data_IF_440833551514
#
_entry.id   IF_440833551514
#
_cell.length_a   1.000
_cell.length_b   1.000
_cell.length_c   1.000
_cell.angle_alpha   90.00
_cell.angle_beta   90.00
_cell.angle_gamma   90.00
#
_symmetry.space_group_name_H-M   'P 1'
#
loop_
_entity.id
_entity.type
_entity.pdbx_description
1 polymer ?
#
# COMPACT_ATOMS: atom_id res chain seq x y z
N UNK A 1 -8.55 78.60 -46.92
CA UNK A 1 -7.26 78.28 -47.24
C UNK A 1 -7.07 76.84 -46.66
N UNK A 2 -6.74 76.33 -47.42
CA UNK A 2 -5.97 74.61 -46.89
C UNK A 2 -4.80 74.49 -46.16
N UNK A 3 -5.14 73.97 -45.11
CA UNK A 3 -3.80 73.17 -44.50
C UNK A 3 -4.13 72.25 -43.86
N UNK A 4 -4.28 70.94 -44.33
CA UNK A 4 -4.10 69.89 -43.99
C UNK A 4 -2.29 68.96 -42.87
N UNK A 5 -2.89 68.72 -41.76
CA UNK A 5 -2.16 68.00 -41.23
C UNK A 5 -2.26 66.62 -40.27
N UNK A 6 -1.91 65.43 -40.79
CA UNK A 6 -1.49 64.32 -40.50
C UNK A 6 -1.16 63.87 -39.40
N UNK A 7 -1.60 63.38 -38.44
CA UNK A 7 -0.42 63.11 -37.31
C UNK A 7 -1.35 61.18 -37.49
N UNK A 8 -0.71 60.23 -38.05
CA UNK A 8 0.08 58.65 -37.32
C UNK A 8 -0.71 58.41 -36.13
N UNK A 9 -0.68 57.07 -37.01
CA UNK A 9 -1.51 55.97 -35.83
C UNK A 9 -0.37 55.19 -34.42
N UNK A 10 -1.00 55.61 -33.48
CA UNK A 10 -0.50 54.62 -32.35
C UNK A 10 -1.17 53.38 -32.53
N UNK A 11 0.06 51.79 -32.63
CA UNK A 11 -0.37 50.80 -32.70
C UNK A 11 -0.08 50.59 -31.55
N UNK A 12 -1.41 50.34 -30.57
CA UNK A 12 -1.15 49.45 -29.55
C UNK A 12 -0.82 47.84 -29.38
N UNK A 13 0.42 47.75 -28.84
CA UNK A 13 0.80 46.47 -28.67
C UNK A 13 0.03 45.96 -27.54
N UNK A 14 -1.19 45.08 -27.26
CA UNK A 14 -1.00 44.48 -26.86
C UNK A 14 -0.34 43.16 -26.06
N UNK A 15 0.27 43.66 -25.12
CA UNK A 15 0.64 42.50 -24.24
C UNK A 15 0.51 41.23 -23.73
N UNK A 16 0.13 40.16 -24.37
CA UNK A 16 -0.12 39.13 -23.79
C UNK A 16 0.54 38.78 -22.98
N UNK A 17 0.47 38.97 -21.30
CA UNK A 17 0.90 38.63 -20.20
C UNK A 17 0.85 36.62 -20.40
N UNK A 18 1.23 36.39 -20.34
CA UNK A 18 1.07 34.54 -20.09
C UNK A 18 1.20 34.36 -18.94
N UNK A 19 0.47 34.40 -18.17
CA UNK A 19 0.35 34.10 -16.41
C UNK A 19 1.12 32.35 -16.29
N UNK A 20 2.49 32.54 -16.07
CA UNK A 20 2.90 30.96 -15.59
C UNK A 20 1.77 30.69 -14.29
N UNK A 21 1.02 29.74 -14.76
CA UNK A 21 0.65 28.76 -13.51
C UNK A 21 1.67 28.98 -12.72
N UNK A 22 2.10 28.73 -11.38
CA UNK A 22 3.14 27.96 -10.79
C UNK A 22 2.50 26.53 -10.52
N UNK A 23 2.78 25.59 -11.77
CA UNK A 23 3.09 23.73 -10.96
C UNK A 23 3.20 23.82 -9.86
N UNK A 24 2.70 23.50 -8.64
CA UNK A 24 3.19 23.70 -7.37
C UNK A 24 3.34 22.08 -7.19
N UNK A 25 4.62 21.83 -7.44
CA UNK A 25 4.95 19.83 -7.69
C UNK A 25 4.51 20.00 -6.33
N UNK A 26 3.27 18.88 -6.41
CA UNK A 26 2.85 17.63 -4.98
C UNK A 26 4.03 16.92 -5.31
N UNK A 27 4.96 17.10 -3.68
CA UNK A 27 5.88 16.43 -3.61
C UNK A 27 5.52 15.58 -2.55
N UNK A 28 5.37 14.27 -2.74
CA UNK A 28 5.28 13.26 -1.72
C UNK A 28 5.70 13.25 -0.85
N UNK A 29 4.87 13.09 0.49
CA UNK A 29 5.53 13.69 1.63
C UNK A 29 5.26 11.94 2.16
N UNK A 30 7.13 11.53 2.23
CA UNK A 30 6.86 10.43 2.88
C UNK A 30 6.70 10.53 4.38
N UNK A 31 5.82 9.51 5.01
CA UNK A 31 5.61 9.54 6.38
C UNK A 31 6.64 8.66 7.13
N UNK A 32 7.22 8.86 8.37
CA UNK A 32 7.96 7.70 9.17
C UNK A 32 7.55 6.30 8.90
N UNK A 33 8.65 5.61 8.86
CA UNK A 33 8.37 4.58 8.86
C UNK A 33 7.89 3.70 10.29
N UNK A 34 6.24 2.81 9.98
CA UNK A 34 5.59 2.96 11.32
C UNK A 34 5.99 1.07 11.75
N UNK A 35 6.24 0.85 12.72
CA UNK A 35 5.70 -0.80 13.17
C UNK A 35 4.34 -0.83 13.36
N UNK A 36 3.99 -1.86 12.82
CA UNK A 36 3.02 -2.55 12.52
C UNK A 36 2.68 -4.07 13.25
N UNK A 37 2.30 -4.23 14.45
CA UNK A 37 2.47 -5.68 15.00
C UNK A 37 0.58 -6.63 14.57
N UNK A 38 1.02 -7.92 14.14
CA UNK A 38 0.12 -8.58 13.59
C UNK A 38 -0.22 -9.43 14.07
N UNK A 39 -1.60 -9.54 14.87
CA UNK A 39 -1.56 -10.77 15.81
C UNK A 39 -2.43 -11.95 14.85
N UNK A 40 -1.79 -12.90 14.90
CA UNK A 40 -1.87 -14.20 14.23
C UNK A 40 -2.51 -15.45 14.69
N UNK A 41 -3.04 -16.51 14.19
CA UNK A 41 -4.36 -17.57 14.51
C UNK A 41 -3.88 -18.20 13.57
N UNK A 42 -2.86 -19.70 13.34
CA UNK A 42 -2.76 -20.77 12.58
C UNK A 42 -3.01 -21.47 13.17
N UNK A 43 -3.70 -22.91 12.31
CA UNK A 43 -4.55 -23.85 12.60
C UNK A 43 -4.06 -25.12 12.03
N UNK A 44 -3.27 -26.17 12.58
CA UNK A 44 -3.03 -27.17 11.65
C UNK A 44 -3.36 -28.37 12.55
N UNK A 45 -3.46 -29.45 11.78
CA UNK A 45 -3.72 -30.65 12.86
C UNK A 45 -4.87 -30.64 13.95
N UNK A 46 -5.99 -29.77 13.36
CA UNK A 46 -6.96 -29.48 15.08
C UNK A 46 -6.11 -28.73 16.09
N UNK A 47 -5.47 -28.64 15.88
CA UNK A 47 -4.41 -27.51 17.04
C UNK A 47 -4.67 -26.19 16.16
N UNK A 48 -4.41 -25.12 17.51
CA UNK A 48 -5.03 -23.67 16.88
C UNK A 48 -3.63 -23.05 17.82
N UNK A 49 -2.71 -22.16 17.51
CA UNK A 49 -1.90 -21.14 18.35
C UNK A 49 -1.38 -19.84 17.84
N UNK A 50 -2.23 -19.31 18.62
CA UNK A 50 -1.89 -17.64 18.31
C UNK A 50 -0.43 -17.21 18.23
N UNK A 51 0.20 -16.13 17.07
CA UNK A 51 1.51 -15.65 17.97
C UNK A 51 1.20 -14.14 17.22
N UNK A 52 2.57 -13.38 17.11
CA UNK A 52 2.79 -12.26 16.61
C UNK A 52 3.17 -11.99 15.62
N UNK A 53 3.04 -10.90 14.53
CA UNK A 53 4.64 -10.82 13.52
C UNK A 53 4.12 -8.88 13.72
N UNK A 54 5.69 -8.77 13.67
CA UNK A 54 6.01 -7.19 13.77
C UNK A 54 6.95 -7.34 12.31
N UNK A 55 6.06 -5.96 11.56
CA UNK A 55 6.59 -5.66 10.49
C UNK A 55 7.19 -4.06 10.12
N UNK A 56 7.97 -3.54 9.96
CA UNK A 56 8.03 -1.72 9.69
C UNK A 56 7.04 -1.59 8.32
N UNK A 57 6.38 -0.95 8.90
CA UNK A 57 5.61 -0.48 6.80
C UNK A 57 5.88 0.91 6.80
N UNK A 58 6.53 1.24 5.56
CA UNK A 58 6.67 2.70 4.80
C UNK A 58 5.61 3.17 4.29
N UNK A 59 4.60 4.21 3.85
CA UNK A 59 3.66 4.76 3.40
C UNK A 59 3.99 6.17 2.88
N UNK A 60 4.08 6.26 1.84
CA UNK A 60 4.56 7.95 0.78
C UNK A 60 2.72 8.03 0.67
N UNK A 61 2.68 9.72 0.53
CA UNK A 61 1.40 10.07 -0.19
C UNK A 61 1.18 11.97 -0.50
N UNK A 62 0.69 12.58 -0.96
CA UNK A 62 1.13 13.89 -1.37
C UNK A 62 0.13 14.13 -0.03
N UNK A 63 0.84 15.02 0.49
CA UNK A 63 0.40 16.29 1.72
C UNK A 63 -1.24 16.23 1.71
N UNK A 64 -1.44 17.02 0.21
CA UNK A 64 -2.69 17.66 -0.08
C UNK A 64 -2.73 17.43 -1.55
N UNK A 65 -4.16 17.46 -2.03
CA UNK A 65 -4.68 17.38 -3.22
C UNK A 65 -5.76 18.25 -3.68
N UNK A 66 -5.77 18.88 -4.94
CA UNK A 66 -6.94 19.16 -4.93
C UNK A 66 -8.26 17.87 -5.34
N UNK A 67 -9.94 18.63 -5.02
CA UNK A 67 -10.72 17.78 -5.16
C UNK A 67 -11.13 17.14 -6.46
N UNK A 68 -11.29 16.04 -7.28
CA UNK A 68 -10.98 15.42 -8.35
C UNK A 68 -9.39 15.06 -8.33
N UNK A 69 -8.43 15.33 -7.88
CA UNK A 69 -7.15 15.33 -8.03
C UNK A 69 -6.84 13.75 -8.14
N UNK A 70 -5.89 13.49 -8.92
CA UNK A 70 -5.09 12.09 -8.77
C UNK A 70 -3.95 12.11 -7.94
N UNK A 71 -4.45 11.11 -6.90
CA UNK A 71 -2.88 10.63 -6.09
C UNK A 71 -2.26 9.49 -6.36
N UNK A 72 -1.23 9.17 -5.68
CA UNK A 72 -0.50 8.05 -5.53
C UNK A 72 -0.14 7.49 -4.01
N UNK A 73 -0.54 6.33 -3.78
CA UNK A 73 0.02 5.97 -2.21
C UNK A 73 0.69 4.50 -2.66
N UNK A 74 2.17 5.33 -1.78
CA UNK A 74 2.96 3.48 -1.84
C UNK A 74 2.91 3.28 -0.46
N UNK A 75 2.83 1.88 -0.39
CA UNK A 75 3.18 1.04 1.00
C UNK A 75 4.13 -0.08 0.27
N UNK A 76 5.45 0.37 1.74
CA UNK A 76 6.88 -0.52 1.39
C UNK A 76 6.59 -1.48 2.79
N UNK A 77 7.09 -2.66 2.54
CA UNK A 77 7.38 -3.02 3.84
C UNK A 77 9.15 -3.56 4.07
N UNK A 78 9.44 -3.36 5.57
CA UNK A 78 10.50 -3.87 5.69
C UNK A 78 11.03 -5.28 5.43
N UNK A 79 12.41 -5.68 5.68
CA UNK A 79 12.80 -7.54 5.29
C UNK A 79 11.74 -8.26 6.29
N UNK A 80 11.34 -9.13 6.04
CA UNK A 80 10.90 -9.91 7.36
C UNK A 80 11.24 -11.55 7.23
N UNK A 81 10.96 -11.60 8.49
CA UNK A 81 12.26 -12.71 8.38
C UNK A 81 10.99 -14.19 8.88
N UNK A 82 10.98 -15.03 8.31
CA UNK A 82 9.95 -16.04 8.56
C UNK A 82 10.91 -17.00 9.83
N UNK A 83 10.20 -17.41 10.48
CA UNK A 83 10.82 -18.36 11.38
C UNK A 83 11.46 -19.77 11.42
N UNK A 84 12.66 -20.46 11.53
CA UNK A 84 12.48 -21.85 10.96
C UNK A 84 11.78 -23.04 11.94
N UNK A 85 11.05 -22.25 12.88
CA UNK A 85 10.21 -23.34 13.75
C UNK A 85 9.08 -22.36 14.41
N UNK A 86 8.08 -22.54 15.08
CA UNK A 86 7.19 -22.21 15.71
C UNK A 86 5.95 -23.20 16.30
N UNK A 87 5.64 -22.80 17.80
CA UNK A 87 4.96 -23.63 18.73
C UNK A 87 5.77 -25.24 18.92
N UNK A 88 7.23 -25.38 18.65
CA UNK A 88 7.58 -26.82 18.60
C UNK A 88 7.73 -27.18 16.97
N UNK A 89 7.39 -27.07 16.11
CA UNK A 89 7.26 -27.52 15.05
C UNK A 89 8.39 -26.34 14.00
N UNK A 90 9.09 -27.28 12.95
CA UNK A 90 9.78 -26.76 12.34
C UNK A 90 8.46 -26.16 10.67
N UNK A 91 9.07 -25.29 10.11
CA UNK A 91 8.19 -24.48 9.60
C UNK A 91 9.19 -24.51 8.19
N UNK A 92 8.77 -25.34 7.07
CA UNK A 92 9.23 -25.64 5.95
C UNK A 92 9.15 -24.58 5.48
N UNK A 93 8.20 -23.57 4.83
CA UNK A 93 7.75 -22.86 3.69
C UNK A 93 6.63 -21.86 4.60
N UNK A 94 6.63 -20.69 3.90
CA UNK A 94 4.98 -19.67 4.10
C UNK A 94 4.35 -19.56 2.52
N UNK A 95 3.53 -19.91 1.87
CA UNK A 95 2.98 -19.58 0.73
C UNK A 95 1.61 -18.88 0.79
N UNK A 96 1.17 -18.13 -0.52
CA UNK A 96 0.03 -17.76 -0.60
C UNK A 96 -0.24 -16.49 0.03
N UNK A 97 0.74 -15.80 0.24
CA UNK A 97 0.25 -14.66 1.45
C UNK A 97 -0.54 -13.91 0.52
N UNK A 98 -1.56 -13.12 1.32
CA UNK A 98 -2.61 -12.21 0.86
C UNK A 98 -2.67 -11.16 1.93
N UNK A 99 -2.01 -9.53 1.61
CA UNK A 99 -2.14 -8.71 2.34
C UNK A 99 -3.46 -7.75 1.77
N UNK A 100 -4.31 -7.20 2.51
CA UNK A 100 -6.11 -7.02 2.19
C UNK A 100 -5.30 -5.48 2.70
N UNK A 101 -5.57 -4.32 1.80
CA UNK A 101 -5.62 -3.05 2.04
C UNK A 101 -6.74 -2.25 1.81
N UNK A 102 -7.68 -1.49 2.23
CA UNK A 102 -8.72 -1.14 2.04
C UNK A 102 -8.58 0.18 1.34
N UNK A 103 -9.36 0.17 0.43
CA UNK A 103 -9.17 1.72 -0.39
C UNK A 103 -9.62 3.05 0.50
N UNK A 104 -8.78 3.87 0.73
CA UNK A 104 -8.86 4.83 1.52
C UNK A 104 -10.75 5.46 1.23
N UNK A 105 -11.35 6.05 2.26
CA UNK A 105 -12.57 6.77 2.19
C UNK A 105 -12.19 8.01 1.53
N UNK A 106 -13.18 8.44 1.09
CA UNK A 106 -12.88 9.96 0.29
C UNK A 106 -12.10 9.82 -0.97
N UNK A 107 -12.04 8.56 -1.46
CA UNK A 107 -11.05 8.07 -2.96
C UNK A 107 -11.92 7.27 -3.25
N UNK A 108 -11.41 7.43 -5.12
CA UNK A 108 -12.20 6.46 -5.71
C UNK A 108 -10.65 5.30 -6.05
N UNK A 109 -11.19 4.22 -6.30
CA UNK A 109 -9.75 3.39 -6.59
C UNK A 109 -9.55 3.52 -8.31
N UNK A 110 -7.87 3.69 -8.70
CA UNK A 110 -7.78 4.15 -10.42
C UNK A 110 -7.06 2.59 -10.13
N UNK A 111 -6.35 1.99 -9.72
CA UNK A 111 -5.35 1.29 -10.51
C UNK A 111 -4.43 0.78 -9.03
N UNK A 112 -3.64 -0.60 -9.24
CA UNK A 112 -2.71 -1.00 -8.16
C UNK A 112 -1.42 -1.67 -9.41
N UNK A 113 -0.71 -1.42 -8.80
CA UNK A 113 1.06 -1.58 -9.69
C UNK A 113 2.09 -2.15 -8.20
N UNK A 114 2.79 -2.98 -8.41
CA UNK A 114 3.83 -4.22 -7.52
C UNK A 114 4.77 -3.78 -8.30
N UNK A 115 6.38 -3.43 -7.32
CA UNK A 115 7.53 -3.33 -7.94
C UNK A 115 8.65 -3.76 -6.80
N UNK A 116 9.45 -3.85 -7.01
CA UNK A 116 10.84 -4.37 -6.65
C UNK A 116 10.26 -6.34 -5.68
N UNK A 117 10.63 -6.04 -4.17
CA UNK A 117 10.65 -7.37 -3.83
C UNK A 117 11.95 -8.14 -3.74
N UNK A 118 12.14 -8.79 -2.66
CA UNK A 118 13.32 -9.73 -2.70
C UNK A 118 12.79 -11.00 -2.05
N UNK A 119 13.44 -12.50 -2.68
CA UNK A 119 13.04 -13.81 -1.90
C UNK A 119 11.77 -14.32 -1.40
N UNK A 120 10.98 -13.45 -2.50
CA UNK A 120 9.26 -13.60 -2.33
C UNK A 120 8.84 -15.54 -3.39
N UNK A 121 9.90 -16.07 -3.28
CA UNK A 121 9.64 -17.45 -3.93
C UNK A 121 9.87 -17.17 -5.93
N UNK A 122 9.39 -18.34 -6.70
CA UNK A 122 9.30 -18.19 -8.15
C UNK A 122 7.87 -17.60 -8.46
N UNK A 123 6.74 -17.74 -7.87
CA UNK A 123 5.58 -17.21 -8.02
C UNK A 123 5.39 -15.47 -8.31
N UNK A 124 4.78 -15.19 -9.35
CA UNK A 124 4.60 -13.36 -9.55
C UNK A 124 3.40 -12.96 -8.69
N UNK A 125 4.16 -12.31 -7.87
CA UNK A 125 3.23 -11.47 -7.05
C UNK A 125 2.32 -10.71 -8.31
N UNK A 126 1.04 -10.28 -7.30
CA UNK A 126 -0.11 -9.39 -8.29
C UNK A 126 -1.02 -8.70 -6.79
N UNK A 127 -1.83 -7.70 -7.99
CA UNK A 127 -2.26 -6.84 -6.75
C UNK A 127 -3.66 -6.93 -7.72
N UNK A 128 -5.06 -6.99 -7.11
CA UNK A 128 -6.50 -7.13 -7.72
C UNK A 128 -7.50 -5.79 -6.52
N UNK A 129 -8.42 -5.30 -7.16
CA UNK A 129 -9.24 -4.97 -6.22
C UNK A 129 -10.84 -5.71 -6.29
N UNK A 130 -11.52 -5.96 -5.12
CA UNK A 130 -12.53 -5.94 -4.74
C UNK A 130 -13.63 -5.29 -4.02
N UNK A 131 -14.32 -5.33 -3.98
CA UNK A 131 -15.35 -4.88 -3.05
C UNK A 131 -15.03 -4.08 -1.99
N UNK A 132 -13.96 -2.70 -2.43
CA UNK A 132 -13.57 -1.66 -1.68
C UNK A 132 -12.13 -2.26 -0.94
N UNK A 133 -11.62 -3.27 -1.21
CA UNK A 133 -10.39 -3.64 -0.59
C UNK A 133 -9.07 -4.35 -2.16
N UNK A 134 -8.20 -3.84 -1.82
CA UNK A 134 -7.00 -3.97 -3.12
C UNK A 134 -6.30 -5.00 -2.28
N UNK A 135 -6.48 -6.52 -3.03
CA UNK A 135 -5.57 -7.33 -2.00
C UNK A 135 -4.20 -7.87 -3.18
N UNK A 136 -3.49 -7.62 -2.51
CA UNK A 136 -1.84 -8.02 -2.94
C UNK A 136 -1.36 -9.78 -2.29
N UNK A 137 -1.43 -10.62 -3.53
CA UNK A 137 -1.12 -11.46 -3.43
C UNK A 137 0.38 -12.01 -3.51
N UNK A 138 0.87 -12.60 -2.63
CA UNK A 138 2.74 -12.89 -3.13
C UNK A 138 2.38 -14.55 -2.85
N UNK A 139 2.76 -15.53 -4.14
CA UNK A 139 2.71 -16.66 -4.01
C UNK A 139 3.26 -17.48 -3.03
N UNK A 140 4.59 -17.07 -3.04
CA UNK A 140 5.89 -18.24 -2.68
C UNK A 140 6.39 -18.92 -3.63
N UNK A 141 6.73 -20.14 -2.75
CA UNK A 141 6.81 -20.78 -1.27
C UNK A 141 8.67 -19.50 -1.27
N UNK A 142 8.29 -18.94 0.39
CA UNK A 142 9.18 -18.59 0.88
C UNK A 142 9.78 -19.29 2.37
N UNK A 143 10.95 -19.79 2.32
CA UNK A 143 11.46 -20.79 3.15
C UNK A 143 11.86 -20.50 4.49
N UNK A 144 11.59 -21.48 5.86
CA UNK A 144 11.38 -20.87 6.80
C UNK A 144 12.97 -20.87 6.95
N UNK A 145 13.35 -19.83 8.13
CA UNK A 145 14.42 -19.06 8.26
C UNK A 145 14.55 -18.22 7.43
N UNK A 146 14.00 -18.07 6.16
CA UNK A 146 14.40 -17.32 4.99
C UNK A 146 13.73 -15.71 5.37
N UNK A 147 14.98 -14.65 4.93
CA UNK A 147 14.97 -13.29 5.10
C UNK A 147 13.63 -12.69 3.76
N UNK A 148 12.74 -12.48 3.50
CA UNK A 148 11.94 -11.80 2.35
C UNK A 148 11.86 -10.56 2.49
N UNK A 149 11.63 -9.52 1.45
CA UNK A 149 10.88 -8.23 1.12
C UNK A 149 9.98 -8.25 0.36
N UNK A 150 8.63 -8.22 0.64
CA UNK A 150 7.14 -7.94 0.10
C UNK A 150 7.72 -7.00 -0.59
N UNK A 151 6.88 -7.27 -2.45
CA UNK A 151 6.78 -5.94 -2.99
C UNK A 151 6.43 -4.53 -2.52
N UNK A 152 6.66 -3.82 -3.25
CA UNK A 152 6.09 -2.56 -2.68
C UNK A 152 4.89 -2.18 -3.55
N UNK A 153 4.01 -1.66 -3.17
CA UNK A 153 2.45 -1.55 -3.53
C UNK A 153 2.31 0.02 -3.80
N UNK A 154 1.98 0.18 -5.14
CA UNK A 154 1.39 1.49 -5.58
C UNK A 154 -0.07 1.22 -5.65
N UNK A 155 -0.74 2.29 -5.12
CA UNK A 155 -2.21 2.68 -5.06
C UNK A 155 -2.86 4.02 -6.24
N UNK A 156 -2.76 3.95 -7.24
CA UNK A 156 -3.57 4.83 -7.65
C UNK A 156 -4.93 5.38 -7.68
N UNK A 157 -5.65 6.32 -6.97
CA UNK A 157 -6.61 6.90 -6.77
C UNK A 157 -6.85 8.12 -7.28
N UNK A 158 -8.73 8.74 -7.44
CA UNK A 158 -8.96 9.64 -7.25
C UNK A 158 -9.62 10.57 -5.90
N UNK A 159 -9.17 11.81 -5.67
CA UNK A 159 -9.42 12.29 -4.14
C UNK A 159 -11.00 12.69 -4.72
N UNK A 160 -12.14 12.18 -3.32
CA UNK A 160 -13.23 13.29 -3.40
C UNK A 160 -13.65 14.52 -3.20
N UNK A 161 -14.39 14.96 -2.91
CA UNK A 161 -14.83 16.49 -2.62
C UNK A 161 -14.19 17.30 -2.12
N UNK A 162 -14.07 16.77 -0.68
CA UNK A 162 -12.99 17.40 0.73
C UNK A 162 -13.31 16.33 1.96
N UNK A 163 -12.26 16.74 2.66
CA UNK A 163 -11.71 16.38 3.54
C UNK A 163 -10.55 15.23 3.66
N UNK A 164 -10.08 13.92 4.34
CA UNK A 164 -8.79 13.74 4.13
C UNK A 164 -9.16 12.10 4.23
N UNK A 165 -8.26 11.90 3.33
CA UNK A 165 -7.67 10.32 2.49
C UNK A 165 -6.49 9.99 3.91
N UNK A 166 -7.19 8.77 4.41
CA UNK A 166 -6.26 8.15 5.60
C UNK A 166 -5.83 7.05 5.68
N UNK A 167 -4.84 6.37 5.11
CA UNK A 167 -4.07 4.95 4.13
C UNK A 167 -3.81 4.11 5.80
N UNK A 168 -4.84 3.35 5.61
CA UNK A 168 -4.44 1.96 6.94
C UNK A 168 -4.32 0.55 5.80
N UNK A 169 -3.98 -0.35 6.67
CA UNK A 169 -3.88 -1.73 6.69
C UNK A 169 -5.18 -2.30 6.78
N UNK A 170 -5.73 -3.54 6.41
CA UNK A 170 -6.78 -4.03 6.51
C UNK A 170 -6.99 -5.06 7.55
N UNK A 171 -8.09 -5.39 7.71
CA UNK A 171 -8.28 -6.50 8.90
C UNK A 171 -8.86 -5.57 10.62
N UNK A 172 -10.02 -6.19 10.94
CA UNK A 172 -10.14 -6.01 12.32
C UNK A 172 -10.43 -7.16 13.24
N UNK A 173 -10.23 -8.56 12.68
CA UNK A 173 -10.18 -9.82 14.18
C UNK A 173 -9.52 -10.91 12.94
N UNK A 174 -9.52 -11.98 13.43
CA UNK A 174 -9.28 -13.63 12.67
C UNK A 174 -10.36 -13.74 11.58
N UNK A 175 -11.75 -13.47 11.85
CA UNK A 175 -12.91 -13.44 10.75
C UNK A 175 -12.79 -12.42 9.86
N UNK A 176 -12.50 -11.85 10.08
CA UNK A 176 -11.92 -10.40 8.69
C UNK A 176 -10.43 -9.93 8.72
N UNK A 177 -9.47 -11.07 8.45
CA UNK A 177 -7.92 -10.49 8.24
C UNK A 177 -7.58 -9.82 7.46
N UNK A 178 -6.80 -9.09 7.93
CA UNK A 178 -5.97 -7.98 6.82
C UNK A 178 -4.63 -8.56 6.30
N UNK A 179 -4.34 -9.88 6.89
CA UNK A 179 -3.61 -10.50 6.62
C UNK A 179 -3.31 -12.09 6.38
N UNK A 180 -3.46 -12.90 5.33
CA UNK A 180 -3.71 -14.20 5.35
C UNK A 180 -2.45 -15.01 4.73
N UNK A 181 -1.54 -16.23 5.13
CA UNK A 181 -0.96 -16.81 4.39
C UNK A 181 -0.92 -18.25 4.83
N UNK A 182 -0.46 -19.53 4.30
CA UNK A 182 -0.15 -20.60 4.86
C UNK A 182 1.19 -20.83 4.79
N UNK A 183 1.42 -21.23 6.31
CA UNK A 183 2.36 -21.85 6.78
C UNK A 183 2.42 -23.37 6.34
N UNK A 184 3.68 -24.45 5.98
CA UNK A 184 3.80 -25.46 5.89
C UNK A 184 4.74 -25.83 6.69
N UNK A 185 4.02 -26.47 8.00
CA UNK A 185 4.95 -27.16 8.80
C UNK A 185 5.14 -29.00 9.07
N UNK A 186 6.58 -28.98 9.41
CA UNK A 186 6.55 -30.72 9.64
C UNK A 186 6.07 -31.44 11.11
N UNK A 187 5.66 -32.28 10.66
CA UNK A 187 5.16 -32.68 12.02
C UNK A 187 5.21 -34.30 11.90
N UNK A 188 6.00 -34.92 12.48
CA UNK A 188 7.14 -35.93 12.34
C UNK A 188 7.28 -36.29 10.98
N UNK A 189 8.42 -35.15 10.47
CA UNK A 189 8.61 -35.64 9.14
C UNK A 189 7.65 -35.33 8.25
N UNK A 190 6.52 -35.00 8.21
CA UNK A 190 5.17 -34.53 7.37
C UNK A 190 5.04 -32.93 6.91
N UNK A 191 5.09 -32.15 5.87
CA UNK A 191 4.62 -31.46 5.63
C UNK A 191 2.61 -31.30 5.83
N UNK A 192 2.01 -30.54 7.16
CA UNK A 192 0.81 -30.33 7.78
C UNK A 192 0.51 -28.69 6.65
N UNK A 193 -0.42 -28.39 6.59
CA UNK A 193 -0.73 -27.12 6.22
C UNK A 193 -1.13 -26.43 7.43
N UNK A 194 -0.82 -25.43 7.88
CA UNK A 194 -1.11 -24.68 8.72
C UNK A 194 -2.07 -23.24 8.32
N UNK A 195 -3.26 -22.91 7.43
CA UNK A 195 -3.84 -21.86 7.50
C UNK A 195 -3.43 -20.60 8.40
N UNK A 196 -3.07 -19.51 8.27
CA UNK A 196 -2.80 -17.81 9.42
C UNK A 196 -3.85 -17.34 8.79
N UNK A 197 -4.13 -16.63 10.01
CA UNK A 197 -5.28 -15.38 9.56
C UNK A 197 -4.17 -14.45 10.27
N UNK A 198 -4.47 -13.10 10.31
CA UNK A 198 -4.23 -12.18 10.83
C UNK A 198 -3.99 -10.77 10.33
N UNK A 199 -4.64 -10.10 11.67
CA UNK A 199 -4.89 -8.90 11.51
C UNK A 199 -4.24 -7.67 12.66
N UNK A 200 -3.82 -6.33 12.07
CA UNK A 200 -3.30 -5.57 13.10
C UNK A 200 -3.57 -5.17 14.19
N UNK A 201 -3.40 -4.82 15.29
CA UNK A 201 -3.59 -4.45 16.48
C UNK A 201 -2.72 -3.87 17.23
N UNK A 202 -2.51 -2.37 17.78
CA UNK A 202 -3.67 -1.58 16.70
C UNK A 202 -3.22 -1.33 15.46
N UNK A 203 -3.91 -0.75 15.08
CA UNK A 203 -4.12 -0.56 13.06
C UNK A 203 -3.95 1.34 12.88
N UNK A 204 -2.72 1.78 13.16
CA UNK A 204 -3.16 3.17 13.05
C UNK A 204 -2.67 3.78 11.60
N UNK A 205 -3.05 4.79 11.39
CA UNK A 205 -2.97 5.66 10.03
C UNK A 205 -1.93 5.80 9.80
N UNK A 206 -1.32 5.27 8.60
CA UNK A 206 0.25 5.28 7.63
C UNK A 206 0.39 6.20 7.25
N UNK A 207 -0.41 6.71 6.37
CA UNK A 207 0.08 8.38 5.85
C UNK A 207 -1.42 8.90 5.89
N UNK A 208 -1.55 10.40 5.83
CA UNK A 208 -2.73 11.24 5.19
C UNK A 208 -2.73 12.01 4.22
N UNK A 209 -3.71 12.55 3.38
CA UNK A 209 -3.58 13.47 2.77
C UNK A 209 -4.72 13.94 2.63
N UNK A 210 -4.98 15.81 2.87
CA UNK A 210 -5.78 16.28 3.10
C UNK A 210 -6.28 16.97 1.74
N UNK A 211 -7.62 16.76 1.29
CA UNK A 211 -8.63 16.92 0.08
C UNK A 211 -8.47 18.99 0.48
N UNK A 212 -8.23 19.97 -0.57
CA UNK A 212 -8.16 21.20 -0.34
C UNK A 212 -7.47 21.67 -1.25
#
# INVERSE_FOLDING_TARGET
MKLTRRATGARLLAGLALAVVPLLGLTPSAAAAQTVTYHLRSTAAGQTADSTLTVSVEATQPATVAPGGALSVTLATGPITVPSSANGYTIREIKDIRLNIPVPANSTYGSCSLSGGANVGSGTPSCSQAAGTVTVTVPGPIAGGATATLPTLTLNLTAGDSGMISTRLGGTGYSDPGLTFTAVVLVLGFPVNAPTNGYPDPNPVLASTTIG
#
